data_IF_269824948967
#
_entry.id   IF_269824948967
#
_cell.length_a   1.000
_cell.length_b   1.000
_cell.length_c   1.000
_cell.angle_alpha   90.00
_cell.angle_beta   90.00
_cell.angle_gamma   90.00
#
_symmetry.space_group_name_H-M   'P 1'
#
loop_
_entity.id
_entity.type
_entity.pdbx_description
1 polymer ?
#
# COMPACT_ATOMS: atom_id res chain seq x y z
N UNK A 1 13.93 -1.51 -12.43
CA UNK A 1 13.36 -2.67 -11.57
C UNK A 1 11.78 -1.95 -11.34
N UNK A 2 10.91 -3.15 -11.76
CA UNK A 2 9.10 -2.38 -12.26
C UNK A 2 9.03 -2.71 -10.46
N UNK A 3 8.79 -1.34 -9.59
CA UNK A 3 8.05 -1.62 -7.98
C UNK A 3 6.53 -1.42 -8.35
N UNK A 4 5.51 -1.83 -7.52
CA UNK A 4 4.55 -1.95 -7.59
C UNK A 4 3.50 -1.41 -6.35
N UNK A 5 2.92 -0.36 -6.03
CA UNK A 5 2.21 -0.07 -4.95
C UNK A 5 0.65 -1.08 -5.08
N UNK A 6 0.39 -1.79 -4.33
CA UNK A 6 -1.03 -2.61 -4.18
C UNK A 6 -1.84 -1.98 -2.90
N UNK A 7 -2.84 -1.95 -2.85
CA UNK A 7 -3.75 -1.88 -1.86
C UNK A 7 -4.61 -2.87 -1.80
N UNK A 8 -4.95 -3.65 -1.13
CA UNK A 8 -6.05 -4.44 -0.60
C UNK A 8 -6.50 -3.53 0.45
N UNK A 9 -7.92 -4.35 -0.13
CA UNK A 9 -9.52 -3.97 0.49
C UNK A 9 -10.30 -5.53 0.43
N UNK A 10 -10.58 -4.91 1.70
CA UNK A 10 -11.27 -6.73 2.85
C UNK A 10 -10.16 -7.81 2.81
N UNK A 11 -10.81 -8.95 2.66
CA UNK A 11 -10.18 -9.86 2.45
C UNK A 11 -9.60 -10.82 1.32
N UNK A 12 -10.42 -10.00 0.06
CA UNK A 12 -9.81 -10.91 -1.46
C UNK A 12 -9.32 -9.45 -2.50
N UNK A 13 -10.03 -8.25 -2.50
CA UNK A 13 -9.30 -7.64 -3.06
C UNK A 13 -8.15 -6.50 -3.19
N UNK A 14 -6.89 -7.09 -3.86
CA UNK A 14 -6.01 -6.05 -3.99
C UNK A 14 -6.29 -5.25 -5.63
N UNK A 15 -5.83 -3.89 -5.25
CA UNK A 15 -5.98 -3.11 -6.42
C UNK A 15 -4.41 -2.85 -6.77
N UNK A 16 -3.76 -2.52 -7.46
CA UNK A 16 -2.64 -1.58 -8.43
C UNK A 16 -3.10 -0.36 -8.20
N UNK A 17 -2.53 0.42 -7.57
CA UNK A 17 -2.33 2.11 -7.31
C UNK A 17 -1.28 2.44 -8.29
N UNK A 18 -0.15 1.86 -8.71
CA UNK A 18 0.63 2.65 -9.85
C UNK A 18 2.08 1.42 -9.95
N UNK A 19 2.49 1.31 -10.91
CA UNK A 19 3.91 0.93 -11.28
C UNK A 19 5.15 2.14 -11.16
N UNK A 20 6.34 1.57 -10.74
CA UNK A 20 7.43 2.84 -10.71
C UNK A 20 8.81 2.50 -10.86
N UNK A 21 9.65 2.87 -11.51
CA UNK A 21 10.53 2.02 -11.86
C UNK A 21 11.70 2.61 -11.33
N UNK A 22 11.68 3.62 -9.95
CA UNK A 22 12.07 4.38 -9.22
C UNK A 22 11.87 3.81 -7.98
N UNK A 23 12.85 4.13 -6.98
CA UNK A 23 12.50 3.35 -5.40
C UNK A 23 12.00 4.79 -4.97
N UNK A 24 12.66 5.74 -5.13
CA UNK A 24 12.63 6.85 -4.59
C UNK A 24 11.08 7.26 -4.71
N UNK A 25 10.55 7.67 -6.14
CA UNK A 25 9.25 7.85 -6.48
C UNK A 25 8.46 7.12 -5.83
N UNK A 26 8.33 5.63 -5.81
CA UNK A 26 7.81 4.49 -5.45
C UNK A 26 7.48 4.93 -3.89
N UNK A 27 8.81 5.24 -2.85
CA UNK A 27 8.46 5.53 -1.40
C UNK A 27 7.68 6.78 -1.18
N UNK A 28 7.91 7.70 -2.28
CA UNK A 28 6.79 9.29 -2.55
C UNK A 28 5.89 9.02 -2.08
N UNK A 29 5.26 8.57 -3.16
CA UNK A 29 3.90 7.76 -3.52
C UNK A 29 3.22 6.65 -2.20
N UNK A 30 4.42 6.09 -1.73
CA UNK A 30 3.81 5.18 -0.77
C UNK A 30 3.64 5.68 0.44
N UNK A 31 4.44 6.76 0.67
CA UNK A 31 4.10 7.41 1.85
C UNK A 31 3.24 8.11 1.88
N UNK A 32 3.04 9.08 0.44
CA UNK A 32 1.62 9.45 0.56
C UNK A 32 0.20 9.09 0.68
N UNK A 33 0.36 7.89 0.19
CA UNK A 33 -0.80 7.18 -0.10
C UNK A 33 -1.35 6.54 1.56
N UNK A 34 -0.38 6.67 2.40
CA UNK A 34 -0.32 5.87 3.71
C UNK A 34 -0.57 7.07 4.85
N UNK A 35 -0.72 8.20 4.37
CA UNK A 35 -0.78 9.54 5.08
C UNK A 35 -2.18 9.96 4.64
N UNK A 36 -2.63 9.60 3.35
CA UNK A 36 -3.58 9.84 3.10
C UNK A 36 -5.16 9.51 4.03
N UNK A 37 -5.91 10.91 4.65
CA UNK A 37 -6.59 10.42 5.73
C UNK A 37 -8.09 9.69 5.17
N UNK A 38 -8.49 9.78 3.23
CA UNK A 38 -9.40 9.75 3.01
C UNK A 38 -9.90 8.28 2.55
N UNK A 39 -8.51 7.08 2.95
CA UNK A 39 -8.90 5.87 2.77
C UNK A 39 -10.42 5.15 2.56
N UNK A 40 -11.16 4.18 1.46
CA UNK A 40 -12.08 3.81 2.06
C UNK A 40 -12.04 2.36 2.85
N UNK A 41 -12.72 2.80 4.31
CA UNK A 41 -12.93 1.54 5.52
C UNK A 41 -12.64 0.32 5.37
N UNK A 42 -13.16 0.24 3.64
CA UNK A 42 -12.57 -1.64 3.13
C UNK A 42 -11.00 -1.55 3.04
N UNK A 43 -10.34 -0.31 2.87
CA UNK A 43 -8.84 -0.61 2.85
C UNK A 43 -7.91 -1.13 3.91
N UNK A 44 -7.75 -2.25 4.06
CA UNK A 44 -6.98 -3.13 5.44
C UNK A 44 -4.99 -2.52 4.90
N UNK A 45 -4.70 -2.29 3.81
CA UNK A 45 -3.52 -2.48 3.70
C UNK A 45 -2.41 -1.72 2.54
N UNK A 46 -1.70 -1.28 2.80
CA UNK A 46 -1.10 -0.63 1.41
C UNK A 46 0.29 -1.60 1.73
N UNK A 47 0.82 -1.95 0.86
CA UNK A 47 2.45 -2.27 0.46
C UNK A 47 2.96 -2.40 -0.94
N UNK A 48 3.77 -2.00 -1.03
CA UNK A 48 5.27 -1.56 -1.88
C UNK A 48 6.14 -3.05 -1.99
N UNK A 49 5.91 -3.30 -3.41
CA UNK A 49 6.61 -4.50 -3.93
C UNK A 49 7.49 -4.66 -5.05
N UNK A 50 8.47 -5.04 -4.98
CA UNK A 50 9.18 -5.23 -6.18
C UNK A 50 8.95 -6.32 -7.27
N UNK A 51 8.31 -5.98 -8.08
CA UNK A 51 7.69 -7.29 -9.41
C UNK A 51 8.45 -7.93 -9.75
N UNK A 52 9.74 -7.47 -10.43
CA UNK A 52 10.90 -8.61 -10.77
C UNK A 52 11.14 -9.69 -10.03
N UNK A 53 11.65 -9.25 -8.47
CA UNK A 53 11.54 -10.18 -7.50
C UNK A 53 10.95 -11.02 -6.76
N UNK A 54 9.36 -10.50 -7.37
CA UNK A 54 8.24 -11.15 -6.38
C UNK A 54 8.67 -10.79 -4.59
N UNK A 55 9.09 -9.98 -4.16
CA UNK A 55 9.61 -9.38 -2.75
C UNK A 55 8.78 -7.88 -2.58
N UNK A 56 7.96 -8.41 -0.86
CA UNK A 56 7.39 -7.09 -0.44
C UNK A 56 8.71 -6.56 0.38
N UNK A 57 8.63 -5.02 0.01
CA UNK A 57 9.89 -4.23 0.13
C UNK A 57 9.42 -3.43 1.75
N UNK A 58 7.81 -2.83 1.43
CA UNK A 58 7.31 -2.23 2.32
C UNK A 58 5.47 -2.71 2.50
N UNK A 59 4.79 -2.72 3.85
CA UNK A 59 3.54 -3.23 3.87
C UNK A 59 3.52 -1.81 5.23
N UNK A 60 1.96 -1.55 5.05
CA UNK A 60 1.76 -0.35 6.16
C UNK A 60 0.09 -1.16 6.21
N UNK A 61 -0.27 -1.48 7.39
CA UNK A 61 -1.40 -1.88 7.85
C UNK A 61 -2.32 -0.46 8.08
N UNK A 62 -3.26 -0.06 7.65
CA UNK A 62 -4.46 0.77 7.83
C UNK A 62 -5.35 0.77 9.15
N UNK A 63 -5.30 -0.55 9.27
CA UNK A 63 -6.45 -1.21 10.15
C UNK A 63 -5.87 -0.83 11.71
N UNK A 64 -4.74 -0.56 11.89
CA UNK A 64 -4.36 -0.36 13.86
C UNK A 64 -4.85 0.95 14.21
N UNK A 65 -5.61 2.08 12.98
CA UNK A 65 -6.15 3.03 13.30
C UNK A 65 -7.33 2.94 13.36
N UNK A 66 -8.08 1.78 13.10
CA UNK A 66 -9.80 1.64 12.68
C UNK A 66 -9.81 1.34 14.96
N UNK A 67 -8.94 0.60 15.35
CA UNK A 67 -9.16 -0.30 16.55
C UNK A 67 -8.89 0.36 18.00
N UNK A 68 -9.33 1.55 17.96
CA UNK A 68 -9.28 2.52 18.98
C UNK A 68 -10.86 2.72 19.11
N UNK A 69 -11.06 1.67 20.32
CA UNK A 69 -12.47 2.03 21.02
C UNK A 69 -13.26 0.25 20.84
N UNK A 70 -13.25 -0.45 21.31
CA UNK A 70 -14.48 -1.13 22.13
C UNK A 70 -13.84 -1.75 23.31
#
# INVERSE_FOLDING_TARGET
>A
MPLEITVKQGQQTIESMGSFDDLEDALTEFNELINRRNWHPSVTTIALSDTDKDKCLAQYALQEFNHSEN
#
